data_IF_416201197535
#
_entry.id   IF_416201197535
#
_cell.length_a   1.000
_cell.length_b   1.000
_cell.length_c   1.000
_cell.angle_alpha   90.00
_cell.angle_beta   90.00
_cell.angle_gamma   90.00
#
_symmetry.space_group_name_H-M   'P 1'
#
loop_
_entity.id
_entity.type
_entity.pdbx_description
1 polymer ?
#
# COMPACT_ATOMS: atom_id res chain seq x y z
N UNK A 1 -26.95 -1.54 -14.21
CA UNK A 1 -26.31 -0.92 -14.67
C UNK A 1 -24.78 -1.47 -15.19
N UNK A 2 -24.28 -1.20 -16.56
CA UNK A 2 -23.29 -1.68 -17.08
C UNK A 2 -21.53 -1.89 -15.73
N UNK A 3 -21.05 -2.90 -15.47
CA UNK A 3 -19.77 -2.72 -15.11
C UNK A 3 -18.90 -1.09 -15.45
N UNK A 4 -18.28 -0.68 -14.87
CA UNK A 4 -17.30 0.09 -14.65
C UNK A 4 -15.78 -0.32 -14.82
N UNK A 5 -15.29 -0.53 -16.27
CA UNK A 5 -14.29 -1.14 -15.96
C UNK A 5 -12.84 -0.49 -15.87
N UNK A 6 -12.15 -1.10 -15.19
CA UNK A 6 -10.70 -0.78 -14.53
C UNK A 6 -10.04 -1.31 -14.83
N UNK A 7 -8.63 -0.92 -14.79
CA UNK A 7 -7.18 -0.66 -15.22
C UNK A 7 -6.51 -0.33 -13.89
N UNK A 8 -5.52 -1.21 -13.57
CA UNK A 8 -5.11 -1.07 -12.30
C UNK A 8 -2.98 -1.16 -12.38
N UNK A 9 -2.75 -0.10 -12.15
CA UNK A 9 -1.25 0.10 -12.45
C UNK A 9 -0.42 0.05 -11.33
N UNK A 10 0.88 -0.51 -11.47
CA UNK A 10 1.57 -0.85 -10.04
C UNK A 10 0.65 -1.25 -9.18
N UNK A 11 -0.22 -2.45 -9.57
CA UNK A 11 -0.94 -3.75 -9.07
C UNK A 11 -0.44 -4.01 -7.63
N UNK A 12 -0.06 -4.45 -7.30
CA UNK A 12 0.90 -4.92 -6.13
C UNK A 12 0.03 -5.81 -6.24
N UNK A 13 -0.44 -6.49 -4.57
CA UNK A 13 -1.38 -7.53 -4.94
C UNK A 13 -3.17 -6.79 -4.79
N UNK A 14 -3.49 -5.84 -5.14
CA UNK A 14 -4.24 -5.67 -5.73
C UNK A 14 -5.38 -4.97 -4.46
N UNK A 15 -4.13 -4.20 -3.60
CA UNK A 15 -5.37 -3.59 -2.29
C UNK A 15 -6.35 -2.32 -2.84
N UNK A 16 -6.14 -1.75 -3.80
CA UNK A 16 -7.36 -1.03 -4.33
C UNK A 16 -8.55 -2.05 -5.08
N UNK A 17 -8.32 -2.63 -5.87
CA UNK A 17 -9.40 -3.89 -6.46
C UNK A 17 -10.25 -3.90 -4.82
N UNK A 18 -9.66 -4.47 -3.55
CA UNK A 18 -10.39 -4.86 -2.77
C UNK A 18 -11.25 -3.73 -1.48
N UNK A 19 -10.72 -2.71 -2.01
CA UNK A 19 -11.31 -1.31 -1.79
C UNK A 19 -12.76 -1.28 -2.78
N UNK A 20 -12.36 -1.70 -3.69
CA UNK A 20 -13.86 -1.14 -4.88
C UNK A 20 -14.54 -2.27 -4.61
N UNK A 21 -13.74 -3.52 -4.50
CA UNK A 21 -14.95 -4.63 -3.76
C UNK A 21 -16.00 -4.68 -2.69
N UNK A 22 -15.46 -3.89 -1.46
CA UNK A 22 -15.97 -3.18 -0.60
C UNK A 22 -17.70 -2.26 -0.67
N UNK A 23 -16.52 -1.21 -1.83
CA UNK A 23 -17.45 -0.38 -2.25
C UNK A 23 -18.76 -0.76 -3.17
N UNK A 24 -18.76 -1.69 -4.11
CA UNK A 24 -19.19 -2.83 -4.66
C UNK A 24 -20.22 -3.44 -3.70
N UNK A 25 -20.09 -3.87 -2.74
CA UNK A 25 -20.88 -4.22 -2.02
C UNK A 25 -21.55 -3.57 -1.17
N UNK A 26 -21.56 -2.59 -0.61
CA UNK A 26 -22.19 -1.49 -0.69
C UNK A 26 -23.17 -0.48 -0.70
N UNK A 27 -22.84 -0.24 -2.53
CA UNK A 27 -23.66 0.47 -3.02
C UNK A 27 -24.38 -0.09 -4.35
N UNK A 28 -23.81 -1.28 -4.70
CA UNK A 28 -24.58 -2.30 -5.28
C UNK A 28 -23.67 -1.63 -6.94
N UNK A 29 -22.87 -0.80 -7.05
CA UNK A 29 -22.03 -0.57 -8.43
C UNK A 29 -21.33 -1.67 -8.56
N UNK A 30 -20.87 -1.73 -9.99
CA UNK A 30 -20.44 -3.01 -10.06
C UNK A 30 -19.07 -2.58 -10.90
N UNK A 31 -17.66 -3.50 -10.39
CA UNK A 31 -16.26 -3.40 -10.93
C UNK A 31 -15.88 -3.84 -11.81
N UNK A 32 -15.61 -3.52 -13.37
CA UNK A 32 -14.65 -5.01 -13.93
C UNK A 32 -13.19 -4.39 -14.11
N UNK A 33 -12.23 -5.24 -13.45
CA UNK A 33 -10.98 -5.02 -13.87
C UNK A 33 -10.31 -5.87 -14.64
N UNK A 34 -10.71 -5.14 -15.62
CA UNK A 34 -10.13 -5.28 -17.32
C UNK A 34 -8.37 -5.82 -17.85
N UNK A 35 -7.66 -5.05 -16.20
CA UNK A 35 -6.19 -5.86 -16.14
C UNK A 35 -5.72 -4.63 -15.20
N UNK A 36 -4.70 -5.61 -14.96
CA UNK A 36 -3.50 -5.08 -14.03
C UNK A 36 -2.20 -4.64 -15.20
N UNK A 37 -1.26 -4.27 -14.25
CA UNK A 37 0.08 -4.04 -14.52
C UNK A 37 0.98 -3.80 -13.11
N UNK A 38 1.98 -5.06 -13.28
CA UNK A 38 3.08 -5.37 -12.20
C UNK A 38 3.96 -5.89 -12.77
N UNK A 39 5.30 -5.59 -12.65
CA UNK A 39 7.00 -5.91 -13.33
C UNK A 39 7.02 -7.21 -12.04
N UNK A 40 6.54 -7.25 -10.83
CA UNK A 40 6.90 -8.42 -9.69
C UNK A 40 5.67 -9.57 -10.24
N UNK A 41 6.71 -10.44 -10.46
CA UNK A 41 5.61 -11.71 -10.91
C UNK A 41 5.32 -12.45 -9.78
N UNK A 42 5.73 -12.24 -8.19
CA UNK A 42 5.05 -12.66 -6.90
C UNK A 42 3.89 -11.53 -6.08
N UNK A 43 3.83 -10.37 -6.94
CA UNK A 43 2.77 -9.37 -6.71
C UNK A 43 1.84 -10.15 -7.78
N UNK A 44 1.92 -10.14 -8.93
CA UNK A 44 0.92 -10.83 -9.75
C UNK A 44 0.53 -11.99 -9.75
N UNK A 45 1.37 -13.12 -9.07
CA UNK A 45 0.69 -14.61 -8.61
C UNK A 45 -0.22 -14.54 -7.47
N UNK A 46 0.15 -13.22 -6.57
CA UNK A 46 -0.73 -13.13 -5.26
C UNK A 46 -1.77 -12.44 -5.94
N UNK A 47 -2.00 -11.27 -6.75
CA UNK A 47 -3.24 -10.87 -7.12
C UNK A 47 -3.68 -12.06 -8.14
N UNK A 48 -3.21 -12.61 -8.62
CA UNK A 48 -4.47 -13.85 -9.34
C UNK A 48 -5.31 -14.75 -8.67
N UNK A 49 -3.96 -15.25 -7.19
CA UNK A 49 -4.52 -16.09 -6.46
C UNK A 49 -5.98 -15.38 -5.64
N UNK A 50 -6.30 -13.83 -5.20
CA UNK A 50 -6.81 -13.26 -4.39
C UNK A 50 -8.20 -13.16 -5.21
N UNK A 51 -8.11 -12.18 -6.19
CA UNK A 51 -9.05 -12.08 -8.01
C UNK A 51 -9.20 -12.93 -8.49
N UNK A 52 -8.49 -13.65 -8.57
CA UNK A 52 -8.64 -14.04 -9.93
C UNK A 52 -8.09 -13.94 -11.11
N UNK A 53 -7.83 -14.68 -12.52
CA UNK A 53 -7.12 -14.13 -13.31
C UNK A 53 -7.19 -13.40 -13.70
N UNK A 54 -6.46 -12.00 -14.26
CA UNK A 54 -7.10 -10.60 -14.67
C UNK A 54 -5.22 -10.35 -15.58
N UNK A 55 -5.70 -9.76 -16.38
CA UNK A 55 -4.70 -9.91 -17.69
C UNK A 55 -3.16 -8.70 -17.15
N UNK A 56 -2.06 -9.60 -16.87
CA UNK A 56 -1.07 -8.26 -16.56
C UNK A 56 -0.82 -7.65 -18.10
N UNK A 57 -0.63 -6.18 -17.96
CA UNK A 57 0.09 -5.65 -18.89
C UNK A 57 1.87 -5.54 -18.45
N UNK A 58 2.19 -6.04 -17.66
CA UNK A 58 3.04 -6.20 -16.73
C UNK A 58 4.32 -4.62 -17.23
N UNK A 59 5.40 -4.65 -17.49
CA UNK A 59 6.38 -3.62 -17.27
C UNK A 59 5.48 -2.24 -18.08
N UNK A 60 5.55 -1.62 -16.87
CA UNK A 60 4.69 -0.09 -17.72
C UNK A 60 5.46 0.69 -18.88
N UNK A 61 6.59 0.82 -18.94
CA UNK A 61 7.77 1.17 -19.63
C UNK A 61 7.60 0.67 -21.21
N UNK A 62 6.63 -0.50 -21.42
CA UNK A 62 6.69 -0.74 -22.66
C UNK A 62 5.28 -0.96 -23.46
N UNK A 63 4.30 -0.59 -22.12
CA UNK A 63 2.76 -0.46 -22.01
C UNK A 63 2.85 0.55 -23.82
N UNK A 64 2.42 0.38 -24.30
CA UNK A 64 2.03 1.30 -25.71
C UNK A 64 0.59 2.09 -25.64
N UNK A 65 0.18 1.52 -25.08
CA UNK A 65 -1.88 1.80 -24.73
C UNK A 65 -2.17 0.89 -23.71
N UNK A 66 -3.42 2.20 -23.35
CA UNK A 66 -4.08 0.95 -22.03
C UNK A 66 -5.18 0.44 -22.57
N UNK A 67 -5.82 -0.20 -22.62
CA UNK A 67 -7.39 -0.88 -22.73
C UNK A 67 -8.45 0.05 -22.24
N UNK A 68 -9.25 0.19 -23.23
CA UNK A 68 -10.03 1.09 -22.80
C UNK A 68 -11.12 1.00 -21.31
N UNK A 69 -11.02 1.57 -20.52
CA UNK A 69 -11.68 1.83 -19.05
C UNK A 69 -12.21 2.93 -18.94
N UNK A 70 -13.12 3.18 -17.69
CA UNK A 70 -13.46 3.95 -17.14
C UNK A 70 -12.99 4.35 -15.85
N UNK A 71 -12.21 3.93 -15.08
CA UNK A 71 -11.60 4.27 -14.53
C UNK A 71 -10.00 3.51 -14.36
N UNK A 72 -9.21 4.33 -14.34
CA UNK A 72 -7.46 3.75 -14.06
C UNK A 72 -7.24 4.37 -12.57
N UNK A 73 -6.62 3.72 -11.89
CA UNK A 73 -5.87 3.54 -10.41
C UNK A 73 -4.42 3.09 -10.56
N UNK A 74 -3.82 3.90 -9.99
CA UNK A 74 -2.02 3.79 -10.33
C UNK A 74 -1.37 4.51 -8.64
N UNK A 75 -0.72 3.41 -8.15
CA UNK A 75 0.06 3.69 -6.71
C UNK A 75 1.65 3.48 -7.81
N UNK A 76 2.42 4.49 -7.72
CA UNK A 76 3.60 4.23 -8.38
C UNK A 76 4.92 4.36 -7.05
N UNK A 77 5.93 4.02 -7.85
CA UNK A 77 7.09 3.25 -6.40
C UNK A 77 6.78 4.79 -5.77
N UNK A 78 7.14 4.78 -4.51
CA UNK A 78 7.62 5.81 -3.70
C UNK A 78 9.15 6.10 -2.75
N UNK A 79 9.98 4.77 -3.99
CA UNK A 79 11.15 4.55 -2.70
C UNK A 79 12.13 5.55 -2.62
N UNK A 80 12.37 6.68 -4.02
CA UNK A 80 13.01 7.92 -4.05
C UNK A 80 12.13 9.19 -3.59
N UNK A 81 11.15 9.17 -3.23
CA UNK A 81 10.33 10.12 -2.39
C UNK A 81 10.55 9.94 -1.09
N UNK A 82 10.01 8.97 -0.31
CA UNK A 82 10.19 8.10 1.10
C UNK A 82 11.66 8.74 2.11
N UNK A 83 11.57 9.51 3.09
CA UNK A 83 12.31 9.76 4.12
C UNK A 83 13.74 8.68 4.16
N UNK A 84 13.00 7.11 3.94
CA UNK A 84 14.20 6.10 4.32
C UNK A 84 14.82 5.60 2.21
N UNK A 85 14.45 6.59 1.41
CA UNK A 85 15.03 5.81 0.24
C UNK A 85 16.10 7.73 -0.03
N UNK A 86 16.45 7.18 -1.05
CA UNK A 86 17.52 8.25 -2.04
C UNK A 86 17.72 9.38 -2.14
N UNK A 87 16.35 9.89 -1.86
CA UNK A 87 15.23 11.37 -2.13
C UNK A 87 16.17 11.92 -3.58
N UNK A 88 16.37 11.20 -5.04
CA UNK A 88 16.50 11.32 -6.44
C UNK A 88 15.18 12.18 -6.86
N UNK A 89 14.40 12.14 -5.81
CA UNK A 89 13.11 13.16 -6.63
C UNK A 89 12.18 12.36 -7.95
N UNK A 90 11.23 12.85 -8.50
CA UNK A 90 11.02 12.10 -9.63
C UNK A 90 10.21 12.86 -11.28
N UNK A 91 11.52 13.51 -11.29
CA UNK A 91 11.54 14.28 -12.32
C UNK A 91 11.57 13.56 -13.42
N UNK A 92 11.05 14.10 -14.44
CA UNK A 92 10.38 13.50 -16.23
C UNK A 92 11.62 13.05 -16.58
N UNK A 93 12.11 11.76 -16.85
CA UNK A 93 13.56 11.46 -17.37
C UNK A 93 14.35 10.91 -16.62
N UNK A 94 14.41 11.20 -15.57
CA UNK A 94 15.38 11.15 -13.88
C UNK A 94 15.93 9.44 -14.02
N UNK A 95 15.22 8.94 -14.59
CA UNK A 95 15.45 7.00 -14.62
C UNK A 95 15.04 6.24 -13.18
N UNK A 96 14.50 7.30 -11.99
CA UNK A 96 14.05 7.10 -10.76
C UNK A 96 12.80 6.13 -10.68
N UNK A 97 12.52 5.20 -9.99
CA UNK A 97 11.51 4.42 -9.38
C UNK A 97 10.12 5.22 -9.72
N UNK A 98 10.54 6.88 -8.94
CA UNK A 98 9.16 7.32 -8.49
C UNK A 98 9.20 7.97 -10.11
N UNK A 99 9.99 8.10 -11.12
CA UNK A 99 9.71 8.85 -12.34
C UNK A 99 8.72 8.18 -12.83
N UNK A 100 8.64 6.92 -13.21
CA UNK A 100 7.31 6.34 -12.96
C UNK A 100 6.01 7.12 -13.37
N UNK A 101 5.64 7.66 -12.62
CA UNK A 101 4.52 8.38 -12.81
C UNK A 101 4.09 9.04 -13.81
N UNK A 102 5.35 9.53 -14.85
CA UNK A 102 5.14 9.81 -15.72
C UNK A 102 4.64 8.94 -16.89
N UNK A 103 5.07 7.95 -17.14
CA UNK A 103 4.19 6.75 -17.98
C UNK A 103 3.28 6.25 -17.94
N UNK A 104 2.70 7.39 -16.48
CA UNK A 104 1.13 7.51 -16.26
C UNK A 104 0.40 8.32 -17.63
N UNK A 105 1.61 9.19 -17.16
CA UNK A 105 1.15 10.53 -18.02
C UNK A 105 1.02 10.38 -19.97
N UNK A 106 2.36 9.57 -20.15
CA UNK A 106 2.24 9.49 -21.28
C UNK A 106 1.34 7.84 -21.85
N UNK A 107 0.93 7.53 -21.18
CA UNK A 107 -0.33 6.02 -21.77
C UNK A 107 -1.45 6.65 -21.61
N UNK A 108 -1.74 8.23 -20.99
CA UNK A 108 -2.64 8.95 -20.89
C UNK A 108 -2.73 9.80 -22.29
N UNK A 109 -2.35 10.05 -22.70
CA UNK A 109 -1.69 10.60 -23.88
C UNK A 109 -1.89 9.91 -25.16
N UNK A 110 -1.89 8.68 -24.85
CA UNK A 110 -1.86 7.54 -26.42
C UNK A 110 -2.75 6.84 -26.46
N UNK A 111 -3.94 7.02 -25.43
CA UNK A 111 -5.16 5.83 -25.40
C UNK A 111 -6.01 6.57 -24.88
N UNK A 112 -7.22 5.80 -25.18
CA UNK A 112 -8.54 6.56 -24.44
C UNK A 112 -8.10 7.23 -22.98
N UNK A 113 -9.05 8.11 -23.33
CA UNK A 113 -8.71 8.84 -21.59
C UNK A 113 -9.62 7.96 -20.67
N UNK A 114 -9.63 7.46 -19.35
CA UNK A 114 -10.62 7.24 -18.53
C UNK A 114 -11.51 8.39 -17.43
N UNK A 115 -12.53 8.14 -17.45
CA UNK A 115 -13.47 9.87 -17.12
C UNK A 115 -12.37 9.69 -15.36
N UNK A 116 -12.15 8.54 -14.78
CA UNK A 116 -11.55 8.62 -13.28
C UNK A 116 -9.94 8.35 -13.36
N UNK A 117 -9.44 8.66 -12.99
CA UNK A 117 -8.35 8.16 -11.79
C UNK A 117 -7.99 8.46 -10.72
N UNK A 118 -7.44 7.33 -10.07
CA UNK A 118 -7.02 7.59 -8.69
C UNK A 118 -6.13 6.96 -8.61
N UNK A 119 -5.47 7.47 -7.84
CA UNK A 119 -3.87 7.76 -7.20
C UNK A 119 -3.81 7.60 -5.47
N UNK A 120 -2.85 6.44 -5.48
CA UNK A 120 -2.11 6.62 -3.88
C UNK A 120 -0.35 6.73 -3.92
N UNK A 121 -0.10 7.36 -3.02
CA UNK A 121 0.99 7.61 -2.51
C UNK A 121 1.54 7.36 -1.22
N UNK A 122 2.50 7.76 -1.04
CA UNK A 122 2.98 8.30 0.61
C UNK A 122 2.72 9.58 0.63
N UNK A 123 2.73 10.73 2.19
CA UNK A 123 2.70 11.92 2.55
C UNK A 123 3.78 12.92 1.91
N UNK A 124 5.07 12.08 1.85
CA UNK A 124 6.53 12.56 1.35
C UNK A 124 6.30 13.04 -0.25
N UNK A 125 5.19 12.79 -0.84
CA UNK A 125 4.53 12.99 -2.09
C UNK A 125 4.39 14.61 -2.27
N UNK A 126 3.73 15.21 -1.36
CA UNK A 126 3.32 16.16 -0.57
C UNK A 126 4.31 17.58 -0.19
N UNK A 127 5.90 17.05 0.58
CA UNK A 127 6.25 17.75 0.92
C UNK A 127 7.25 18.25 0.33
N UNK A 128 7.80 20.24 0.60
CA UNK A 128 8.58 21.18 0.05
C UNK A 128 9.14 20.52 -0.99
N UNK A 129 10.13 18.95 -0.58
CA UNK A 129 10.83 18.36 -1.40
C UNK A 129 10.71 17.84 -2.37
N UNK A 130 9.35 17.54 -2.73
CA UNK A 130 8.61 16.93 -3.74
C UNK A 130 7.86 17.42 -4.58
N UNK A 131 7.20 18.47 -3.62
CA UNK A 131 5.15 18.90 -4.24
C UNK A 131 5.73 19.73 -5.57
N UNK A 132 6.94 20.27 -5.45
CA UNK A 132 7.30 20.92 -7.24
C UNK A 132 7.17 19.56 -8.53
N UNK A 133 7.57 18.71 -8.32
CA UNK A 133 7.49 17.70 -9.47
C UNK A 133 5.93 16.76 -9.29
N UNK A 134 5.17 17.23 -7.91
CA UNK A 134 3.98 16.65 -7.99
C UNK A 134 2.86 17.55 -9.00
N UNK A 135 3.44 19.09 -8.91
CA UNK A 135 2.13 20.12 -9.08
C UNK A 135 2.81 19.96 -10.60
N UNK A 136 3.47 19.43 -11.11
CA UNK A 136 4.46 19.25 -12.71
C UNK A 136 3.36 18.25 -13.35
N UNK A 137 3.06 17.18 -12.83
CA UNK A 137 2.36 15.69 -13.05
C UNK A 137 0.77 16.29 -12.85
N UNK A 138 0.52 16.84 -11.73
CA UNK A 138 -1.01 17.25 -11.52
C UNK A 138 -1.43 18.53 -13.17
N UNK A 139 -0.40 18.96 -13.36
CA UNK A 139 -0.60 20.43 -14.61
C UNK A 139 -0.36 19.38 -15.61
N UNK A 140 0.49 18.39 -15.85
CA UNK A 140 0.05 17.70 -16.88
C UNK A 140 -0.82 16.72 -17.40
N UNK A 141 -1.88 16.77 -16.29
CA UNK A 141 -2.89 15.82 -16.04
C UNK A 141 -4.27 16.99 -16.84
N UNK A 142 -4.05 17.86 -15.90
CA UNK A 142 -4.95 19.48 -16.56
C UNK A 142 -4.88 19.81 -17.99
N UNK A 143 -3.62 19.91 -18.58
CA UNK A 143 -3.30 19.34 -20.06
C UNK A 143 -4.68 18.84 -20.63
N UNK A 144 -4.70 17.58 -20.32
CA UNK A 144 -5.04 16.22 -20.98
C UNK A 144 -6.62 16.89 -20.51
N UNK A 145 -7.01 17.49 -19.23
CA UNK A 145 -8.74 17.98 -19.23
C UNK A 145 -8.82 17.47 -18.41
N UNK A 146 -7.90 16.98 -17.14
CA UNK A 146 -8.83 16.67 -16.12
C UNK A 146 -8.48 17.67 -15.11
N UNK A 147 -9.04 17.60 -13.82
CA UNK A 147 -9.56 18.53 -12.83
C UNK A 147 -9.24 17.70 -11.41
N UNK A 148 -7.84 17.94 -11.06
CA UNK A 148 -7.67 16.81 -9.44
C UNK A 148 -7.59 17.85 -7.93
N UNK A 149 -8.21 16.68 -7.00
CA UNK A 149 -7.87 17.31 -5.78
C UNK A 149 -7.04 15.85 -5.09
N UNK A 150 -6.46 15.98 -4.37
CA UNK A 150 -5.86 15.54 -3.36
C UNK A 150 -5.74 15.72 -1.91
N UNK A 151 -5.37 14.71 -1.15
CA UNK A 151 -5.45 15.04 0.54
C UNK A 151 -4.46 13.75 0.84
N UNK A 152 -3.93 14.38 2.00
CA UNK A 152 -3.16 13.40 2.92
C UNK A 152 -4.34 12.97 4.00
N UNK A 153 -4.99 11.11 3.92
CA UNK A 153 -6.06 10.74 4.59
C UNK A 153 -4.91 9.89 5.41
N UNK A 154 -5.74 9.86 6.78
CA UNK A 154 -4.67 9.04 8.00
C UNK A 154 -6.00 7.37 7.58
N UNK A 155 -5.43 6.65 8.05
CA UNK A 155 -6.16 5.19 8.43
C UNK A 155 -7.00 5.80 9.18
N UNK A 156 -6.79 6.28 10.52
CA UNK A 156 -7.59 5.79 11.89
C UNK A 156 -8.75 7.25 11.57
N UNK A 157 -8.85 7.95 10.54
CA UNK A 157 -9.83 8.69 10.66
C UNK A 157 -10.94 8.28 9.54
N UNK A 158 -10.60 6.92 9.30
CA UNK A 158 -11.68 6.08 8.90
C UNK A 158 -11.89 4.75 9.55
N UNK A 159 -11.60 4.55 10.57
CA UNK A 159 -11.49 3.06 11.16
C UNK A 159 -11.22 2.33 11.21
N UNK A 160 -9.86 2.60 10.83
CA UNK A 160 -8.76 1.47 10.66
C UNK A 160 -7.54 1.76 11.70
N UNK A 161 -7.30 0.56 12.79
CA UNK A 161 -6.10 1.24 13.91
C UNK A 161 -4.99 0.57 13.62
N UNK A 162 -4.70 1.44 12.79
CA UNK A 162 -3.31 1.84 12.26
C UNK A 162 -2.95 3.50 11.96
N UNK A 163 -1.80 3.41 11.97
CA UNK A 163 -1.28 4.91 12.00
C UNK A 163 -0.68 5.15 10.55
N UNK A 164 -1.16 4.72 9.69
CA UNK A 164 -1.14 4.39 8.05
C UNK A 164 -1.50 5.96 7.26
N UNK A 165 -1.19 6.95 7.21
CA UNK A 165 -0.95 8.19 6.28
C UNK A 165 -0.78 7.76 4.92
N UNK A 166 -1.85 8.29 4.02
CA UNK A 166 -1.27 8.32 2.47
C UNK A 166 -2.12 9.39 1.82
N UNK A 167 -1.35 9.98 0.71
CA UNK A 167 -1.54 11.02 -0.06
C UNK A 167 -2.44 10.72 -1.07
N UNK A 168 -3.80 10.47 -1.12
CA UNK A 168 -4.93 10.34 -2.61
C UNK A 168 -4.97 11.78 -3.24
N UNK A 169 -5.07 11.36 -4.21
CA UNK A 169 -5.82 12.01 -5.79
C UNK A 169 -6.51 11.54 -6.43
N UNK A 170 -7.58 12.11 -6.75
CA UNK A 170 -8.67 11.62 -7.10
C UNK A 170 -8.61 12.66 -8.68
N UNK A 171 -8.74 12.41 -9.85
CA UNK A 171 -9.28 13.45 -10.99
C UNK A 171 -9.96 12.82 -11.69
N UNK A 172 -10.85 13.64 -12.55
CA UNK A 172 -12.17 13.60 -13.68
C UNK A 172 -12.07 14.82 -14.40
N UNK A 173 -12.27 13.65 -15.61
CA UNK A 173 -12.44 14.32 -17.34
C UNK A 173 -13.22 15.51 -17.02
N UNK A 174 -13.13 16.27 -17.52
CA UNK A 174 -14.13 17.65 -17.67
C UNK A 174 -14.39 18.23 -16.66
N UNK A 175 -14.58 18.00 -15.40
CA UNK A 175 -14.90 18.47 -13.90
C UNK A 175 -14.31 18.72 -12.59
N UNK A 176 -13.99 19.21 -11.86
CA UNK A 176 -13.57 18.86 -10.55
C UNK A 176 -14.43 18.10 -9.41
N UNK A 177 -13.67 16.74 -9.50
CA UNK A 177 -14.09 15.72 -8.50
C UNK A 177 -14.61 16.09 -7.19
N UNK A 178 -15.98 15.28 -6.65
CA UNK A 178 -16.00 15.50 -5.07
C UNK A 178 -15.34 15.64 -4.18
N UNK A 179 -15.07 16.20 -2.86
CA UNK A 179 -14.38 16.46 -1.64
C UNK A 179 -14.25 14.61 -1.62
N UNK A 180 -13.15 15.02 -0.77
CA UNK A 180 -13.05 13.86 0.38
C UNK A 180 -13.73 13.65 1.04
N UNK A 181 -13.89 12.27 1.48
CA UNK A 181 -15.48 11.95 2.55
C UNK A 181 -14.81 12.78 4.30
N UNK A 182 -15.35 13.18 4.83
CA UNK A 182 -15.40 13.20 6.21
C UNK A 182 -14.44 12.05 7.21
N UNK A 183 -13.60 12.36 8.11
CA UNK A 183 -13.44 11.27 9.59
C UNK A 183 -14.55 10.66 9.37
N UNK A 184 -14.82 9.52 9.95
CA UNK A 184 -15.99 8.94 10.89
C UNK A 184 -15.60 8.68 11.97
N UNK A 185 -14.30 8.56 12.56
CA UNK A 185 -13.85 8.33 13.90
C UNK A 185 -13.12 6.89 13.96
N UNK A 186 -12.58 6.86 15.19
CA UNK A 186 -11.88 5.12 15.24
C UNK A 186 -12.82 4.71 16.33
N UNK A 187 -13.49 3.39 16.19
CA UNK A 187 -14.10 2.88 17.16
C UNK A 187 -13.41 1.32 16.99
N UNK A 188 -12.76 1.11 15.94
CA UNK A 188 -11.58 -0.52 16.35
C UNK A 188 -10.64 -0.23 17.08
N UNK A 189 -10.15 -1.31 17.81
CA UNK A 189 -8.63 -1.27 18.25
C UNK A 189 -7.71 -2.17 17.13
N UNK A 190 -6.50 -2.18 18.12
CA UNK A 190 -5.47 -3.42 17.20
C UNK A 190 -5.99 -4.87 17.84
N UNK A 191 -6.56 -5.49 18.72
CA UNK A 191 -7.60 -6.70 19.36
C UNK A 191 -8.58 -6.58 18.57
N UNK A 192 -9.39 -5.99 17.83
CA UNK A 192 -10.36 -6.56 16.48
C UNK A 192 -9.50 -7.23 15.67
N UNK A 193 -8.56 -6.96 15.37
CA UNK A 193 -7.36 -7.62 13.70
C UNK A 193 -6.43 -8.60 14.47
N UNK A 194 -6.63 -9.07 15.92
CA UNK A 194 -5.54 -10.33 16.32
C UNK A 194 -6.09 -11.49 15.97
N UNK A 195 -4.95 -12.61 15.68
CA UNK A 195 -5.43 -13.91 16.19
C UNK A 195 -5.97 -14.26 17.62
N UNK A 196 -6.55 -14.62 18.05
CA UNK A 196 -6.81 -15.07 19.52
C UNK A 196 -5.97 -15.90 20.25
N UNK A 197 -5.21 -16.83 19.52
CA UNK A 197 -4.47 -17.72 19.90
C UNK A 197 -3.24 -17.56 19.06
N UNK A 198 -2.50 -16.87 18.99
CA UNK A 198 -1.11 -16.70 17.70
C UNK A 198 -0.31 -18.16 18.63
N UNK A 199 0.14 -19.23 16.94
CA UNK A 199 1.47 -19.80 17.91
C UNK A 199 2.76 -19.24 18.63
N UNK A 200 3.55 -19.95 19.34
CA UNK A 200 4.45 -19.80 20.12
C UNK A 200 5.66 -19.23 19.17
N UNK A 201 5.82 -20.12 18.19
CA UNK A 201 6.97 -19.86 17.23
C UNK A 201 7.04 -18.13 16.43
N UNK A 202 6.13 -17.73 17.16
CA UNK A 202 5.76 -16.62 16.92
C UNK A 202 6.36 -15.16 17.54
N UNK A 203 6.56 -15.90 18.50
CA UNK A 203 6.95 -14.67 19.99
C UNK A 203 8.12 -14.82 19.54
N UNK A 204 8.76 -13.49 20.01
CA UNK A 204 10.05 -12.98 20.35
C UNK A 204 11.03 -13.62 20.78
N UNK A 205 11.82 -14.56 20.91
CA UNK A 205 12.68 -15.23 22.09
C UNK A 205 13.28 -14.34 23.28
N UNK A 206 13.58 -14.13 24.12
CA UNK A 206 13.70 -13.54 25.43
C UNK A 206 15.22 -12.90 24.91
N UNK A 207 16.19 -13.53 23.98
CA UNK A 207 17.23 -13.11 23.73
C UNK A 207 17.40 -12.26 22.28
N UNK A 208 16.53 -12.31 21.65
CA UNK A 208 15.60 -10.80 20.73
C UNK A 208 15.26 -10.52 21.23
N UNK A 209 14.06 -10.20 22.24
CA UNK A 209 13.69 -9.08 23.11
C UNK A 209 14.60 -8.44 24.22
N UNK A 210 15.42 -8.49 24.59
CA UNK A 210 16.47 -8.33 25.42
C UNK A 210 17.75 -7.17 24.70
N UNK A 211 17.79 -7.92 23.26
CA UNK A 211 18.56 -7.22 22.08
C UNK A 211 17.75 -5.95 21.46
N UNK A 212 16.60 -6.33 21.11
CA UNK A 212 16.23 -5.18 20.60
C UNK A 212 15.78 -3.69 21.75
N UNK A 213 15.88 -4.06 22.88
CA UNK A 213 15.36 -3.31 24.17
C UNK A 213 17.00 -2.36 24.57
N UNK A 214 17.98 -3.01 24.85
CA UNK A 214 19.47 -2.82 24.34
C UNK A 214 19.69 -1.87 23.35
N UNK A 215 19.27 -2.46 21.76
CA UNK A 215 19.36 -1.17 20.83
C UNK A 215 18.32 -0.04 20.93
N UNK A 216 17.22 -0.04 21.45
CA UNK A 216 16.49 0.89 21.57
C UNK A 216 17.07 1.90 22.94
N UNK A 217 17.34 1.34 24.05
CA UNK A 217 18.59 2.18 24.75
C UNK A 217 19.31 2.80 23.90
N UNK A 218 20.41 2.52 23.40
CA UNK A 218 21.20 3.01 22.33
C UNK A 218 20.58 4.15 21.50
N UNK A 219 19.95 3.74 20.93
CA UNK A 219 19.33 4.68 19.83
C UNK A 219 18.77 6.15 20.66
N UNK A 220 18.41 5.88 21.35
CA UNK A 220 17.49 6.93 22.53
C UNK A 220 18.69 7.72 23.29
N UNK A 221 19.96 6.93 23.19
CA UNK A 221 21.25 7.95 24.13
C UNK A 221 21.64 8.72 22.43
N UNK A 222 22.00 8.28 21.34
CA UNK A 222 21.89 8.65 20.47
C UNK A 222 21.60 9.89 19.86
N UNK A 223 20.14 9.81 20.46
CA UNK A 223 19.01 11.00 20.12
C UNK A 223 18.38 10.95 18.38
N UNK A 224 18.34 9.45 18.57
CA UNK A 224 17.87 8.82 16.92
C UNK A 224 16.69 8.56 17.41
N UNK A 225 14.83 8.91 17.04
CA UNK A 225 13.51 8.37 17.12
C UNK A 225 13.36 7.27 17.24
N UNK A 226 14.27 5.97 16.65
CA UNK A 226 13.57 4.72 16.81
C UNK A 226 13.48 4.05 17.85
N UNK A 227 12.61 3.93 18.64
CA UNK A 227 12.53 3.24 19.70
C UNK A 227 11.94 1.47 19.72
N UNK A 228 11.99 0.98 20.34
CA UNK A 228 11.39 -0.53 20.39
C UNK A 228 10.23 -0.47 21.55
N UNK A 229 9.04 0.08 20.89
CA UNK A 229 7.81 0.15 21.25
C UNK A 229 6.79 -0.58 20.80
N UNK A 230 6.40 -1.84 21.80
CA UNK A 230 5.49 -2.48 21.57
C UNK A 230 3.95 -1.82 21.26
N UNK A 231 3.17 -2.07 20.49
CA UNK A 231 1.41 -1.84 20.21
C UNK A 231 0.81 -2.62 21.23
N UNK A 232 0.16 -1.56 22.39
CA UNK A 232 -0.52 -2.76 23.26
C UNK A 232 -1.82 -2.70 22.62
N UNK A 233 -2.51 -4.29 22.67
CA UNK A 233 -3.49 -4.43 22.08
C UNK A 233 -4.96 -3.69 21.75
N UNK A 234 -5.03 -3.15 23.12
CA UNK A 234 -6.28 -2.24 23.22
C UNK A 234 -5.69 -0.67 22.64
N UNK A 235 -4.61 -0.43 21.92
CA UNK A 235 -4.08 0.26 21.07
C UNK A 235 -4.00 0.31 19.45
N UNK A 236 -4.05 1.23 18.89
CA UNK A 236 -3.29 1.45 17.25
C UNK A 236 -2.39 0.78 17.09
N UNK A 237 -1.91 -0.26 15.69
CA UNK A 237 -0.78 -0.39 15.53
C UNK A 237 0.26 0.75 14.83
N UNK A 238 1.07 0.79 14.71
CA UNK A 238 2.07 1.33 13.54
C UNK A 238 1.94 0.96 12.43
N UNK A 239 2.57 1.44 11.45
CA UNK A 239 2.28 1.45 9.39
C UNK A 239 3.28 -0.12 9.86
N UNK A 240 2.80 -0.92 9.14
CA UNK A 240 3.13 -2.00 9.01
C UNK A 240 4.10 -1.92 7.78
N UNK A 241 5.42 -1.94 8.06
CA UNK A 241 6.35 -2.28 6.89
C UNK A 241 7.13 -3.31 6.55
N UNK A 242 7.75 -3.44 5.25
CA UNK A 242 7.82 -5.04 4.81
C UNK A 242 9.26 -4.81 5.44
N UNK A 243 9.80 -4.37 6.80
CA UNK A 243 11.48 -4.92 7.51
C UNK A 243 10.80 -4.69 8.86
N UNK A 244 9.26 -5.14 9.08
CA UNK A 244 9.02 -5.57 10.83
C UNK A 244 8.81 -6.26 11.23
N UNK A 245 9.93 -7.16 10.38
CA UNK A 245 10.43 -8.47 11.38
C UNK A 245 11.66 -8.37 11.91
N UNK A 246 12.50 -6.57 11.64
CA UNK A 246 13.36 -6.10 11.75
C UNK A 246 13.27 -4.94 12.69
N UNK A 247 12.87 -4.39 12.17
CA UNK A 247 12.48 -2.92 13.22
C UNK A 247 11.37 -3.17 14.22
N UNK A 248 11.36 -2.76 15.45
CA UNK A 248 10.51 -2.51 16.58
C UNK A 248 9.13 -2.21 16.86
N UNK A 249 8.62 -1.39 15.62
CA UNK A 249 7.25 -1.08 15.58
C UNK A 249 6.24 -1.64 15.28
N UNK A 250 6.60 -2.97 15.23
CA UNK A 250 5.10 -3.89 14.39
C UNK A 250 5.26 -4.77 15.42
N UNK A 251 5.07 -5.15 16.59
CA UNK A 251 5.63 -6.11 17.65
C UNK A 251 3.81 -5.72 18.95
N UNK A 252 3.54 -6.53 18.98
CA UNK A 252 2.23 -6.18 20.38
C UNK A 252 3.02 -6.87 21.83
N UNK A 253 2.27 -5.96 22.30
CA UNK A 253 2.52 -6.13 24.09
C UNK A 253 1.90 -7.37 24.56
N UNK A 254 1.83 -8.30 24.53
CA UNK A 254 1.28 -9.68 25.15
C UNK A 254 1.35 -9.26 26.66
N UNK A 255 1.86 -8.46 27.27
CA UNK A 255 2.26 -8.68 28.41
C UNK A 255 3.71 -9.12 28.83
N UNK A 256 3.30 -10.82 29.49
CA UNK A 256 4.77 -11.41 29.69
C UNK A 256 5.26 -11.62 28.02
N UNK A 257 5.20 -11.55 27.52
CA UNK A 257 5.48 -11.43 25.73
C UNK A 257 5.16 -10.72 24.62
N UNK A 258 6.19 -10.49 23.94
CA UNK A 258 6.17 -9.49 22.67
C UNK A 258 6.15 -10.01 21.08
N UNK A 259 5.04 -10.50 20.81
CA UNK A 259 4.77 -10.70 19.28
C UNK A 259 4.42 -9.56 18.24
N UNK A 260 4.87 -10.11 16.98
CA UNK A 260 4.14 -9.77 15.60
C UNK A 260 2.90 -9.43 15.44
N UNK A 261 2.39 -8.23 15.20
CA UNK A 261 1.23 -7.88 14.30
C UNK A 261 1.00 -8.79 13.06
N UNK A 262 0.29 -10.22 13.44
CA UNK A 262 0.09 -11.37 12.23
C UNK A 262 -0.98 -11.74 12.19
N UNK A 263 -2.05 -12.03 11.43
CA UNK A 263 -3.47 -12.64 11.31
C UNK A 263 -3.12 -14.15 10.66
N UNK A 264 -2.14 -14.45 10.08
CA UNK A 264 -2.13 -15.89 9.75
C UNK A 264 -0.81 -16.56 9.29
N UNK A 265 -0.71 -17.40 8.96
CA UNK A 265 0.64 -17.86 8.21
C UNK A 265 0.68 -19.26 7.31
N UNK A 266 0.95 -18.95 5.96
CA UNK A 266 1.42 -19.93 4.67
C UNK A 266 1.86 -21.13 5.19
N UNK A 267 1.21 -22.52 5.58
CA UNK A 267 2.00 -23.79 5.34
C UNK A 267 2.83 -24.06 4.27
N UNK A 268 4.04 -23.51 4.02
CA UNK A 268 4.66 -23.52 3.11
C UNK A 268 6.19 -24.17 3.32
N UNK A 269 6.13 -25.20 2.60
CA UNK A 269 7.68 -26.20 3.22
C UNK A 269 8.94 -25.50 2.62
N UNK A 270 8.76 -24.79 1.87
CA UNK A 270 9.84 -24.56 0.50
C UNK A 270 10.70 -23.00 1.27
N UNK A 271 10.27 -22.44 2.09
CA UNK A 271 10.98 -21.09 2.48
C UNK A 271 11.73 -21.25 3.51
N UNK A 272 13.44 -20.47 3.35
CA UNK A 272 13.74 -20.64 4.31
C UNK A 272 13.54 -19.47 5.39
N UNK A 273 12.77 -18.55 5.62
CA UNK A 273 12.54 -17.15 6.39
C UNK A 273 10.90 -17.81 7.08
N UNK A 274 10.63 -17.99 8.21
CA UNK A 274 9.24 -18.05 8.74
C UNK A 274 8.39 -16.36 8.73
N UNK A 275 9.14 -15.30 8.43
CA UNK A 275 8.48 -13.85 8.55
C UNK A 275 8.01 -13.59 7.04
N UNK A 276 8.30 -14.70 5.86
CA UNK A 276 7.71 -14.72 4.57
C UNK A 276 6.76 -15.18 4.25
N UNK A 277 6.13 -16.39 5.42
CA UNK A 277 4.72 -16.76 4.99
C UNK A 277 3.96 -16.18 5.69
N UNK A 278 4.38 -14.88 6.46
CA UNK A 278 3.58 -14.28 7.36
C UNK A 278 2.01 -13.49 6.22
N UNK A 279 1.12 -14.13 6.59
CA UNK A 279 -0.37 -13.43 5.39
C UNK A 279 -1.04 -12.13 6.59
N UNK A 280 -1.12 -10.98 6.05
CA UNK A 280 -1.92 -9.96 7.33
C UNK A 280 -3.28 -9.56 6.28
N UNK A 281 -3.86 -9.65 7.44
CA UNK A 281 -5.63 -9.95 6.95
C UNK A 281 -5.79 -8.78 6.18
N UNK A 282 -7.09 -9.16 5.26
CA UNK A 282 -7.57 -8.45 4.06
C UNK A 282 -8.92 -7.72 4.68
N UNK A 283 -8.92 -7.56 5.92
CA UNK A 283 -9.91 -6.81 7.02
C UNK A 283 -9.84 -5.26 6.70
N UNK A 284 -8.49 -4.97 7.21
CA UNK A 284 -8.00 -3.60 7.09
C UNK A 284 -6.94 -2.76 7.41
N UNK A 285 -5.54 -4.24 7.57
CA UNK A 285 -4.75 -3.65 7.25
C UNK A 285 -3.66 -3.79 5.98
N UNK A 286 -4.22 -2.94 5.35
CA UNK A 286 -3.34 -2.63 4.01
C UNK A 286 -1.26 -2.28 4.15
N UNK A 287 -0.63 -3.94 3.94
CA UNK A 287 0.81 -3.83 3.95
C UNK A 287 1.18 -3.46 2.97
N UNK A 288 2.30 -2.14 2.75
CA UNK A 288 3.40 -2.06 1.66
C UNK A 288 4.10 -3.15 1.69
N UNK A 289 4.08 -3.71 0.57
CA UNK A 289 4.89 -4.77 -0.03
C UNK A 289 6.02 -3.79 -0.87
N UNK A 290 6.94 -4.51 -0.34
CA UNK A 290 8.35 -3.60 -1.35
C UNK A 290 8.48 -4.65 -2.68
N UNK A 291 9.17 -4.02 -3.58
CA UNK A 291 9.52 -5.04 -4.54
C UNK A 291 11.11 -5.09 -4.84
N UNK A 292 11.81 -5.03 -3.62
CA UNK A 292 13.15 -6.12 -3.64
C UNK A 292 13.40 -7.13 -3.06
N UNK A 293 12.64 -8.36 -3.41
CA UNK A 293 13.04 -9.39 -2.89
C UNK A 293 12.94 -10.50 -3.81
N UNK A 294 13.61 -11.27 -4.97
CA UNK A 294 13.57 -11.92 -5.75
C UNK A 294 12.95 -13.19 -5.93
N UNK A 295 12.48 -13.69 -4.07
CA UNK A 295 12.24 -15.24 -4.10
C UNK A 295 10.80 -14.90 -3.12
N UNK A 296 9.92 -14.29 -3.06
CA UNK A 296 9.15 -14.04 -2.30
C UNK A 296 7.61 -14.23 -2.63
N UNK A 297 6.76 -15.35 -2.16
CA UNK A 297 5.46 -15.22 -2.66
C UNK A 297 3.84 -14.45 -1.54
N UNK A 298 3.84 -14.06 -1.80
CA UNK A 298 2.69 -13.15 -0.98
C UNK A 298 1.42 -13.77 -0.73
N UNK A 299 0.50 -14.50 -0.32
CA UNK A 299 -0.61 -14.93 -0.28
C UNK A 299 -1.90 -14.48 0.49
N UNK A 300 -2.55 -14.28 0.35
CA UNK A 300 -4.36 -14.06 1.40
C UNK A 300 -5.22 -15.17 1.49
N UNK A 301 -5.24 -15.81 2.73
CA UNK A 301 -6.48 -17.05 2.92
C UNK A 301 -7.30 -16.13 3.20
N UNK A 302 -8.51 -16.86 2.69
CA UNK A 302 -9.70 -16.76 3.18
C UNK A 302 -10.09 -17.00 4.21
N UNK A 303 -10.72 -16.34 5.66
CA UNK A 303 -11.44 -17.14 6.29
C UNK A 303 -12.76 -17.61 6.17
N UNK A 304 -12.84 -19.12 5.83
CA UNK A 304 -14.12 -19.60 5.95
C UNK A 304 -15.46 -19.22 6.85
#
# INVERSE_FOLDING_TARGET
MKPLRVVELFSGVGSQRMAFNIVSAKTGIKFDFIAQCDIDKYAVKSYNAIHGDTPNLGDITKVERLPDCDILTWSFPCQSLSQAGKKEGMQKGSGTESSLAWEVVRLLETSHRPDWLVMENVPAITYKTNIKNFNQIITALAKLGYYSRYKVLSATDYNVAQTRSRCFMVSHLGSMPADFPKPIGLNHILNDYLESCPDIKYFLSEKRLKGAIMESEKQKERGNGFTFAPCPKNGIAHTITTTADRKTNTFIDEGERVAPIQCGSLSLTTYRLEAMRRIYSSRGVAVTIHTKADDYPYYLIEDD
#
